data_IF_786985034866
#
_entry.id   IF_786985034866
#
_cell.length_a   1.000
_cell.length_b   1.000
_cell.length_c   1.000
_cell.angle_alpha   90.00
_cell.angle_beta   90.00
_cell.angle_gamma   90.00
#
_symmetry.space_group_name_H-M   'P 1'
#
loop_
_entity.id
_entity.type
_entity.pdbx_description
1 polymer ?
#
# COMPACT_ATOMS: atom_id res chain seq x y z
N UNK A 1 -33.13 -12.86 14.65
CA UNK A 1 -32.77 -11.85 14.18
C UNK A 1 -31.17 -10.98 14.62
N UNK A 2 -30.61 -11.19 15.73
CA UNK A 2 -29.40 -10.93 16.15
C UNK A 2 -28.17 -11.59 15.52
N UNK A 3 -28.59 -13.15 15.82
CA UNK A 3 -27.47 -13.95 14.75
C UNK A 3 -27.46 -13.32 13.12
N UNK A 4 -28.73 -13.33 12.79
CA UNK A 4 -28.77 -12.42 10.79
C UNK A 4 -28.36 -11.27 10.74
N UNK A 5 -27.98 -10.50 11.74
CA UNK A 5 -27.51 -8.87 11.57
C UNK A 5 -25.75 -9.03 11.62
N UNK A 6 -25.19 -10.30 12.54
CA UNK A 6 -23.79 -10.71 12.13
C UNK A 6 -22.99 -11.24 11.18
N UNK A 7 -24.18 -11.53 10.54
CA UNK A 7 -24.00 -12.01 8.94
C UNK A 7 -23.84 -10.64 7.92
N UNK A 8 -24.78 -10.25 8.21
CA UNK A 8 -24.89 -9.05 7.24
C UNK A 8 -23.96 -7.95 7.47
N UNK A 9 -22.86 -8.10 6.45
CA UNK A 9 -21.82 -6.78 6.32
C UNK A 9 -22.61 -5.93 5.36
N UNK A 10 -22.18 -4.87 5.94
CA UNK A 10 -22.66 -3.46 5.25
C UNK A 10 -22.34 -3.43 3.82
N UNK A 11 -22.89 -3.49 2.65
CA UNK A 11 -22.83 -3.64 1.18
C UNK A 11 -21.41 -3.07 1.17
N UNK A 12 -21.32 -1.45 1.94
CA UNK A 12 -19.78 -1.03 1.49
C UNK A 12 -18.58 -1.92 1.86
N UNK A 13 -18.67 -2.73 2.64
CA UNK A 13 -17.45 -3.67 3.60
C UNK A 13 -17.55 -4.78 2.51
N UNK A 14 -18.73 -5.27 1.42
CA UNK A 14 -18.13 -6.44 0.65
C UNK A 14 -17.78 -6.59 -0.51
N UNK A 15 -17.07 -4.83 -0.73
CA UNK A 15 -15.84 -4.20 -1.77
C UNK A 15 -15.20 -4.11 -1.83
N UNK A 16 -14.35 -4.30 -0.29
CA UNK A 16 -13.03 -4.30 0.03
C UNK A 16 -12.81 -5.72 0.05
N UNK A 17 -12.23 -6.18 -0.26
CA UNK A 17 -11.62 -7.65 -0.59
C UNK A 17 -10.34 -7.80 0.33
N UNK A 18 -10.25 -8.31 1.03
CA UNK A 18 -8.97 -9.03 1.78
C UNK A 18 -8.77 -9.99 1.22
N UNK A 19 -7.61 -9.95 0.71
CA UNK A 19 -6.38 -11.19 0.06
C UNK A 19 -5.37 -11.72 0.92
N UNK A 20 -5.72 -12.95 0.86
CA UNK A 20 -3.85 -13.48 1.52
C UNK A 20 -2.87 -14.08 0.35
N UNK A 21 -2.52 -13.40 -0.13
CA UNK A 21 -1.03 -13.42 -1.49
C UNK A 21 -0.51 -14.94 -1.07
N UNK A 22 -0.48 -15.24 -2.26
CA UNK A 22 0.04 -16.89 -2.11
C UNK A 22 1.75 -16.65 -2.92
N UNK A 23 2.43 -15.45 -3.00
CA UNK A 23 3.00 -15.19 -3.94
C UNK A 23 4.61 -15.28 -2.91
N UNK A 24 5.34 -15.67 -2.98
CA UNK A 24 6.42 -16.38 -2.37
C UNK A 24 8.16 -15.33 -2.85
N UNK A 25 8.86 -14.87 -2.07
CA UNK A 25 10.01 -14.15 -2.56
C UNK A 25 11.15 -15.04 -3.42
N UNK A 26 10.48 -16.20 -3.55
CA UNK A 26 11.31 -17.25 -4.89
C UNK A 26 11.07 -17.42 -5.98
N UNK A 27 9.63 -16.69 -5.72
CA UNK A 27 8.74 -16.55 -7.40
C UNK A 27 9.56 -14.88 -8.16
N UNK A 28 10.52 -14.56 -7.49
CA UNK A 28 10.94 -13.26 -7.71
C UNK A 28 12.32 -13.14 -8.13
N UNK A 29 12.78 -12.79 -9.34
CA UNK A 29 14.79 -12.98 -9.40
C UNK A 29 15.14 -11.70 -9.20
N UNK A 30 16.40 -11.29 -9.46
CA UNK A 30 16.54 -10.15 -9.26
C UNK A 30 16.92 -8.71 -8.84
N UNK A 31 16.08 -8.73 -7.63
CA UNK A 31 15.60 -7.64 -6.80
C UNK A 31 16.27 -7.79 -5.13
N UNK A 32 17.38 -8.51 -4.88
CA UNK A 32 18.04 -8.66 -3.58
C UNK A 32 18.17 -7.62 -3.03
N UNK A 33 18.76 -6.40 -3.41
CA UNK A 33 18.89 -5.42 -2.72
C UNK A 33 17.48 -4.49 -2.09
N UNK A 34 16.51 -4.72 -3.31
CA UNK A 34 15.21 -4.09 -2.66
C UNK A 34 14.84 -5.00 -1.35
N UNK A 35 14.82 -6.24 -2.08
CA UNK A 35 13.92 -7.42 -0.69
C UNK A 35 14.56 -7.13 0.48
N UNK A 36 16.12 -6.90 0.56
CA UNK A 36 15.91 -6.65 2.10
C UNK A 36 15.89 -5.21 2.42
N UNK A 37 15.76 -4.16 1.77
CA UNK A 37 15.68 -3.06 2.38
C UNK A 37 13.97 -3.36 2.51
N UNK A 38 12.82 -3.88 1.89
CA UNK A 38 11.50 -4.19 2.51
C UNK A 38 11.54 -5.12 3.78
N UNK A 39 12.40 -6.38 3.74
CA UNK A 39 12.64 -7.31 4.88
C UNK A 39 12.53 -5.84 6.09
N UNK A 40 13.89 -5.25 6.22
CA UNK A 40 14.46 -4.39 7.08
C UNK A 40 13.18 -3.44 7.17
N UNK A 41 12.18 -2.95 6.66
CA UNK A 41 11.76 -1.71 6.43
C UNK A 41 10.13 -2.12 7.26
N UNK A 42 9.40 -3.25 6.69
CA UNK A 42 8.38 -3.80 7.15
C UNK A 42 8.08 -5.19 7.75
N UNK A 43 9.01 -6.28 7.62
CA UNK A 43 9.05 -7.39 8.19
C UNK A 43 9.74 -7.66 9.09
N UNK A 44 10.40 -6.89 10.06
CA UNK A 44 11.31 -7.01 11.18
C UNK A 44 10.40 -5.90 11.99
N UNK A 45 9.36 -4.88 11.56
CA UNK A 45 8.72 -4.11 12.57
C UNK A 45 7.70 -5.04 12.83
N UNK A 46 7.22 -5.26 11.81
CA UNK A 46 5.85 -6.32 12.67
C UNK A 46 5.99 -7.59 13.43
N UNK A 47 7.22 -8.03 12.99
CA UNK A 47 7.67 -9.82 13.61
C UNK A 47 8.11 -9.56 14.79
N UNK A 48 8.50 -8.22 14.96
CA UNK A 48 9.70 -8.09 15.96
C UNK A 48 9.79 -6.75 16.62
N UNK A 49 8.07 -5.86 16.77
CA UNK A 49 7.74 -4.99 17.42
C UNK A 49 8.59 -4.13 18.65
N UNK A 50 8.88 -4.93 20.04
CA UNK A 50 9.74 -4.47 20.45
C UNK A 50 10.71 -3.99 20.93
N UNK A 51 11.45 -4.92 19.72
CA UNK A 51 13.54 -4.12 19.59
C UNK A 51 13.36 -2.77 19.02
N UNK A 52 12.12 -2.56 17.97
CA UNK A 52 12.08 -0.98 17.39
C UNK A 52 11.62 -0.02 18.35
N UNK A 53 10.98 -0.28 19.39
CA UNK A 53 10.41 0.45 20.74
C UNK A 53 11.42 0.10 21.53
N UNK A 54 12.18 -0.81 22.11
CA UNK A 54 13.50 -0.33 22.90
C UNK A 54 14.55 0.33 22.58
N UNK A 55 14.50 0.88 21.27
CA UNK A 55 15.67 1.29 20.05
C UNK A 55 15.27 2.62 19.92
N UNK A 56 13.89 2.79 20.09
CA UNK A 56 13.54 4.30 19.87
C UNK A 56 12.74 4.78 18.21
N UNK A 57 13.05 3.69 17.83
CA UNK A 57 13.49 3.60 15.82
C UNK A 57 11.73 3.42 15.53
N UNK A 58 11.33 4.57 14.86
CA UNK A 58 10.19 4.33 14.19
C UNK A 58 10.49 3.93 12.79
N UNK A 59 9.40 3.03 12.58
CA UNK A 59 9.30 2.17 11.02
C UNK A 59 8.51 3.13 10.41
N UNK A 60 8.77 2.96 9.25
CA UNK A 60 8.00 3.65 8.06
C UNK A 60 6.54 3.91 8.26
N UNK A 61 5.68 4.15 8.06
CA UNK A 61 4.32 3.90 8.33
C UNK A 61 3.98 3.47 6.36
N UNK A 62 4.38 4.15 5.27
CA UNK A 62 4.25 4.11 4.13
C UNK A 62 5.57 3.86 3.19
N UNK A 63 5.32 3.21 2.14
CA UNK A 63 6.43 2.88 1.10
C UNK A 63 5.82 3.41 -0.18
N UNK A 64 6.80 3.68 -0.87
CA UNK A 64 6.07 4.03 -2.32
C UNK A 64 7.32 3.33 -3.39
N UNK A 65 6.64 2.09 -4.06
CA UNK A 65 7.48 1.75 -5.19
C UNK A 65 7.28 2.48 -6.39
N UNK A 66 8.34 2.73 -7.27
CA UNK A 66 8.11 3.63 -8.08
C UNK A 66 8.69 2.71 -9.24
N UNK A 67 8.51 3.11 -10.29
CA UNK A 67 9.18 2.85 -11.60
C UNK A 67 9.14 2.05 -12.98
N UNK A 68 9.31 2.00 -13.86
CA UNK A 68 8.90 1.79 -15.39
C UNK A 68 7.28 0.26 -15.23
N UNK A 69 6.48 0.41 -15.90
CA UNK A 69 5.47 -0.87 -15.96
C UNK A 69 5.80 -2.12 -16.10
N UNK A 70 5.38 -2.98 -15.67
CA UNK A 70 5.52 -4.24 -15.58
C UNK A 70 6.77 -4.90 -15.02
N UNK A 71 7.26 -4.28 -13.85
CA UNK A 71 8.53 -4.21 -13.35
C UNK A 71 8.52 -5.38 -11.57
N UNK A 72 6.50 -5.50 -11.83
CA UNK A 72 6.64 -6.19 -10.79
C UNK A 72 6.47 -5.95 -9.23
N UNK A 73 5.77 -4.49 -9.89
CA UNK A 73 5.91 -4.12 -8.21
C UNK A 73 4.41 -4.50 -7.57
N UNK A 74 3.23 -4.94 -7.94
CA UNK A 74 2.36 -5.68 -7.25
C UNK A 74 2.36 -6.76 -6.86
N UNK A 75 3.50 -7.52 -7.46
CA UNK A 75 4.11 -8.90 -7.07
C UNK A 75 4.75 -8.78 -5.92
N UNK A 76 5.79 -7.56 -5.71
CA UNK A 76 6.53 -7.17 -4.65
C UNK A 76 5.59 -7.11 -2.94
N UNK A 77 4.54 -5.86 -3.31
CA UNK A 77 3.73 -6.05 -2.41
C UNK A 77 3.09 -7.06 -1.97
N UNK A 78 2.78 -8.01 -2.88
CA UNK A 78 2.02 -9.53 -2.48
C UNK A 78 3.12 -10.16 -1.16
N UNK A 79 4.12 -10.49 -2.02
CA UNK A 79 5.23 -11.16 -1.39
C UNK A 79 5.34 -10.72 -0.30
N UNK A 80 5.32 -9.28 0.04
CA UNK A 80 5.94 -8.81 1.45
C UNK A 80 4.43 -9.44 2.36
N UNK A 81 3.64 -8.78 1.75
CA UNK A 81 2.24 -9.27 2.87
C UNK A 81 2.17 -10.97 3.22
N UNK A 82 2.79 -11.48 1.76
CA UNK A 82 2.77 -13.48 2.34
C UNK A 82 4.00 -13.67 3.76
N UNK A 83 4.84 -12.79 3.36
CA UNK A 83 6.16 -13.34 4.45
C UNK A 83 5.81 -13.05 5.82
N UNK A 84 4.76 -11.55 6.02
CA UNK A 84 4.46 -11.17 7.18
C UNK A 84 3.34 -12.00 7.04
N UNK A 85 2.61 -12.59 6.88
CA UNK A 85 1.33 -13.11 7.50
C UNK A 85 0.36 -12.20 7.13
N UNK A 86 0.44 -10.85 6.65
CA UNK A 86 -0.12 -9.91 6.54
C UNK A 86 -1.45 -9.70 5.51
N UNK A 87 -2.49 -9.75 6.35
CA UNK A 87 -3.92 -9.40 5.29
C UNK A 87 -3.61 -8.60 4.40
N UNK A 88 -4.03 -8.90 3.16
CA UNK A 88 -3.38 -7.96 2.11
C UNK A 88 -4.82 -7.19 1.47
N UNK A 89 -4.74 -5.89 1.38
CA UNK A 89 -6.23 -5.09 0.74
C UNK A 89 -5.56 -4.41 -0.44
N UNK A 90 -5.85 -4.33 -1.58
CA UNK A 90 -5.21 -4.09 -2.72
C UNK A 90 -6.21 -3.55 -3.10
N UNK A 91 -6.14 -2.24 -3.41
CA UNK A 91 -6.77 -0.99 -3.95
C UNK A 91 -5.72 -0.29 -5.69
N UNK A 92 -6.96 -0.27 -7.20
CA UNK A 92 -6.46 -0.13 -8.03
C UNK A 92 -7.37 1.14 -8.00
N UNK A 93 -6.50 2.40 -8.36
CA UNK A 93 -6.47 4.19 -8.13
C UNK A 93 -7.71 4.15 -9.23
N UNK A 94 -8.04 3.59 -10.87
CA UNK A 94 -8.45 4.04 -11.96
C UNK A 94 -10.26 3.25 -11.46
N UNK A 95 -10.03 1.77 -10.74
CA UNK A 95 -11.33 1.22 -9.89
C UNK A 95 -11.88 2.68 -9.22
N UNK A 96 -10.95 2.90 -8.46
CA UNK A 96 -11.52 3.68 -7.06
C UNK A 96 -12.33 4.64 -7.28
N UNK A 97 -11.95 5.78 -8.52
CA UNK A 97 -12.64 6.44 -9.07
C UNK A 97 -14.49 6.48 -9.94
N UNK A 98 -13.73 5.01 -10.36
CA UNK A 98 -15.22 4.87 -11.39
C UNK A 98 -16.35 4.37 -10.80
N UNK A 99 -15.84 3.50 -9.53
CA UNK A 99 -16.59 2.89 -8.92
C UNK A 99 -17.11 3.84 -7.77
N UNK A 100 -16.69 4.59 -6.89
CA UNK A 100 -16.86 5.45 -5.59
C UNK A 100 -16.85 6.90 -6.21
N UNK A 101 -17.83 7.02 -7.39
CA UNK A 101 -17.60 8.94 -8.19
C UNK A 101 -19.17 9.16 -6.74
N UNK A 102 -18.51 10.43 -6.14
CA UNK A 102 -18.74 11.28 -5.54
C UNK A 102 -18.94 10.63 -3.57
N UNK A 103 -18.12 9.39 -3.41
CA UNK A 103 -17.88 8.70 -1.91
C UNK A 103 -16.70 8.33 -2.01
N UNK A 104 -15.67 8.70 -2.54
CA UNK A 104 -14.33 8.20 -2.59
C UNK A 104 -13.75 8.71 -1.31
N UNK A 105 -13.66 9.80 -0.58
CA UNK A 105 -13.85 10.20 1.05
C UNK A 105 -13.78 8.70 1.61
N UNK A 106 -15.19 8.55 1.80
CA UNK A 106 -15.64 7.42 2.57
C UNK A 106 -14.65 6.34 2.21
N UNK A 107 -14.74 5.31 1.17
CA UNK A 107 -14.03 4.41 0.48
C UNK A 107 -12.48 4.43 1.38
N UNK A 108 -11.97 5.37 1.24
CA UNK A 108 -10.69 5.60 1.72
C UNK A 108 -10.68 5.65 3.17
N UNK A 109 -11.63 5.68 4.07
CA UNK A 109 -12.27 6.03 5.00
C UNK A 109 -12.56 4.67 5.52
N UNK A 110 -12.93 3.96 4.75
CA UNK A 110 -13.59 2.32 5.22
C UNK A 110 -12.38 1.49 4.77
N UNK A 111 -11.71 1.73 3.67
CA UNK A 111 -10.48 0.88 3.65
C UNK A 111 -9.48 0.88 5.14
N UNK A 112 -9.28 1.83 5.24
CA UNK A 112 -8.11 1.59 6.35
C UNK A 112 -8.67 1.68 7.98
N UNK A 113 -9.94 1.95 8.31
CA UNK A 113 -10.75 0.95 8.80
C UNK A 113 -10.93 -0.40 8.94
N UNK A 114 -11.08 -0.99 7.63
CA UNK A 114 -10.35 -2.32 7.67
C UNK A 114 -9.85 -2.78 7.81
N UNK A 115 -8.62 -1.79 7.67
CA UNK A 115 -6.70 -2.51 7.31
C UNK A 115 -6.82 -2.83 9.01
N UNK A 116 -7.15 -1.59 9.70
CA UNK A 116 -7.61 -1.98 11.46
C UNK A 116 -8.15 -3.04 12.40
N UNK A 117 -8.81 -3.42 11.72
CA UNK A 117 -9.76 -4.17 11.88
C UNK A 117 -9.16 -5.84 11.68
N UNK A 118 -8.81 -6.23 10.53
CA UNK A 118 -7.87 -7.17 10.47
C UNK A 118 -6.28 -7.17 10.54
N UNK A 119 -5.94 -6.85 11.56
CA UNK A 119 -4.59 -5.85 11.89
C UNK A 119 -4.08 -7.86 12.08
N UNK A 120 -2.58 -7.87 11.78
CA UNK A 120 -1.62 -7.15 10.69
C UNK A 120 -2.47 -7.00 9.22
N UNK A 121 -2.24 -5.87 8.91
CA UNK A 121 -2.45 -5.68 7.53
C UNK A 121 -1.85 -4.61 6.30
N UNK A 122 -1.66 -5.10 4.79
CA UNK A 122 -0.64 -4.34 4.63
C UNK A 122 -1.98 -3.73 3.59
N UNK A 123 -2.13 -2.50 3.15
CA UNK A 123 -3.06 -1.91 2.68
C UNK A 123 -2.33 -1.14 1.33
N UNK A 124 -2.54 -2.28 -0.12
CA UNK A 124 -1.78 -1.81 -1.11
C UNK A 124 -2.40 -0.86 -2.46
N UNK A 125 -2.35 0.55 -2.44
CA UNK A 125 -2.80 1.19 -4.03
C UNK A 125 -1.45 1.17 -5.17
N UNK A 126 -2.32 0.55 -5.98
CA UNK A 126 -2.13 0.33 -7.19
C UNK A 126 -2.36 1.55 -7.88
N UNK A 127 -1.49 2.22 -9.05
CA UNK A 127 -1.65 3.24 -9.70
C UNK A 127 -2.04 4.78 -9.06
N UNK A 128 -1.39 5.03 -8.05
CA UNK A 128 -1.52 6.04 -7.10
C UNK A 128 -1.68 7.09 -7.45
N UNK A 129 -0.90 7.60 -8.63
CA UNK A 129 -1.14 8.89 -9.75
C UNK A 129 -2.48 9.02 -10.45
N UNK A 130 -2.99 7.75 -10.48
CA UNK A 130 -4.35 8.40 -10.74
C UNK A 130 -5.39 8.56 -9.71
N UNK A 131 -5.17 8.84 -8.56
CA UNK A 131 -5.95 8.96 -7.79
C UNK A 131 -5.52 10.13 -6.94
N UNK A 132 -3.75 10.61 -6.90
CA UNK A 132 -3.50 11.54 -6.16
C UNK A 132 -2.43 12.47 -7.25
N UNK A 133 -2.72 13.11 -7.68
CA UNK A 133 -1.89 13.58 -9.14
C UNK A 133 -1.90 14.94 -8.31
N UNK A 134 -0.47 15.87 -8.47
CA UNK A 134 -0.23 16.90 -8.52
C UNK A 134 -1.45 18.08 -8.57
N UNK A 135 -1.83 19.03 -7.50
CA UNK A 135 -2.98 19.88 -7.79
C UNK A 135 -2.63 21.04 -8.94
N UNK A 136 -3.41 20.72 -9.71
CA UNK A 136 -3.84 21.99 -10.61
C UNK A 136 -3.60 20.99 -11.78
N UNK A 137 -3.19 19.75 -12.14
CA UNK A 137 -3.27 19.15 -13.44
C UNK A 137 -4.29 18.69 -14.14
N UNK A 138 -5.61 18.38 -13.50
CA UNK A 138 -6.82 18.19 -13.87
C UNK A 138 -8.07 19.02 -13.71
N UNK A 139 -9.25 18.83 -14.62
CA UNK A 139 -10.59 19.83 -14.86
C UNK A 139 -11.45 18.95 -13.39
N UNK A 140 -11.27 17.68 -12.80
CA UNK A 140 -11.77 17.29 -12.01
C UNK A 140 -11.54 17.32 -10.74
N UNK A 141 -10.41 18.49 -10.57
CA UNK A 141 -9.46 19.05 -8.81
C UNK A 141 -10.27 18.90 -7.78
N UNK A 142 -11.16 19.49 -7.60
CA UNK A 142 -12.00 19.15 -6.22
C UNK A 142 -11.73 18.07 -6.00
N UNK A 143 -12.75 16.60 -6.48
CA UNK A 143 -12.74 15.86 -6.11
C UNK A 143 -11.71 14.97 -5.90
N UNK A 144 -10.63 15.02 -6.52
CA UNK A 144 -8.81 14.77 -6.09
C UNK A 144 -8.82 14.86 -5.34
N UNK A 145 -8.48 16.72 -5.37
CA UNK A 145 -8.23 17.27 -4.17
C UNK A 145 -8.75 16.42 -2.54
N UNK A 146 -10.34 16.36 -2.41
CA UNK A 146 -10.41 15.86 -1.37
C UNK A 146 -9.85 14.13 -0.81
N UNK A 147 -9.43 13.49 -2.11
CA UNK A 147 -9.57 12.25 -1.93
C UNK A 147 -8.30 12.20 -1.23
N UNK A 148 -6.95 12.83 -1.86
CA UNK A 148 -5.97 13.20 -1.42
C UNK A 148 -5.90 13.57 -0.13
N UNK A 149 -6.56 14.77 0.42
CA UNK A 149 -6.81 14.77 1.87
C UNK A 149 -7.08 14.19 2.66
N UNK A 150 -8.25 13.40 2.43
CA UNK A 150 -8.58 12.40 3.08
C UNK A 150 -7.37 11.14 3.06
N UNK A 151 -7.01 10.69 1.96
CA UNK A 151 -5.35 9.62 2.02
C UNK A 151 -4.40 10.51 3.49
N UNK A 152 -4.21 11.63 3.06
CA UNK A 152 -3.00 12.20 3.87
C UNK A 152 -3.93 12.34 5.70
N UNK A 153 -5.37 12.58 6.08
CA UNK A 153 -5.56 12.26 7.19
C UNK A 153 -5.67 10.93 7.84
N UNK A 154 -5.73 10.00 6.57
CA UNK A 154 -5.54 8.80 7.36
C UNK A 154 -4.05 8.02 7.47
N UNK A 155 -3.43 8.56 6.69
CA UNK A 155 -2.09 8.29 6.87
C UNK A 155 -1.30 9.31 7.83
N UNK A 156 -1.56 9.96 8.37
CA UNK A 156 -1.02 10.70 9.48
C UNK A 156 -1.77 10.09 10.85
N UNK A 157 -2.89 9.74 10.67
CA UNK A 157 -3.42 8.82 11.72
C UNK A 157 -3.33 7.56 11.72
N UNK A 158 -2.45 6.98 10.90
CA UNK A 158 -1.48 5.84 11.31
C UNK A 158 -0.74 5.96 12.61
N UNK A 159 -0.30 4.49 13.40
CA UNK A 159 0.16 4.71 14.41
C UNK A 159 1.17 3.49 14.15
N UNK A 160 2.97 4.00 14.38
CA UNK A 160 3.94 3.10 13.12
C UNK A 160 4.41 2.12 13.52
N UNK A 161 3.70 1.73 14.77
CA UNK A 161 3.50 -0.04 15.68
C UNK A 161 2.24 -0.74 16.05
N UNK A 162 1.17 -0.21 14.81
CA UNK A 162 0.00 -0.95 15.31
C UNK A 162 -0.38 -1.71 13.73
N UNK A 163 0.51 -2.38 13.29
CA UNK A 163 0.51 -3.55 12.30
C UNK A 163 -0.33 -3.32 10.85
N UNK A 164 -0.47 -1.78 10.81
CA UNK A 164 -0.79 -1.25 9.73
C UNK A 164 -0.18 -0.74 8.96
N UNK A 165 0.68 -1.44 7.55
CA UNK A 165 1.87 -1.00 6.70
C UNK A 165 0.68 -0.61 5.39
N UNK A 166 1.29 0.73 4.98
CA UNK A 166 0.70 1.16 4.09
C UNK A 166 1.77 1.63 2.43
N UNK A 167 1.45 0.33 1.39
CA UNK A 167 2.72 0.46 -0.03
C UNK A 167 1.45 1.05 -0.97
N UNK A 168 2.27 2.12 -1.95
CA UNK A 168 1.98 2.24 -2.66
C UNK A 168 2.99 2.01 -4.20
N UNK A 169 2.40 2.07 -4.82
CA UNK A 169 2.85 1.63 -6.54
C UNK A 169 2.45 3.01 -7.66
N UNK A 170 3.80 3.46 -8.33
CA UNK A 170 3.13 4.46 -9.52
C UNK A 170 4.21 4.22 -10.56
N UNK A 171 3.68 4.42 -11.71
CA UNK A 171 4.80 4.71 -12.92
C UNK A 171 4.96 6.06 -13.35
N UNK A 172 4.64 6.52 -12.35
CA UNK A 172 5.04 8.20 -12.37
C UNK A 172 5.03 8.84 -10.93
N UNK A 173 6.31 8.99 -10.61
CA UNK A 173 6.04 9.11 -9.61
C UNK A 173 6.40 11.19 -9.37
N UNK A 174 6.61 11.64 -10.92
CA UNK A 174 6.86 12.94 -11.22
C UNK A 174 5.63 13.76 -11.02
N UNK A 175 4.42 12.88 -11.22
CA UNK A 175 3.12 13.55 -10.87
C UNK A 175 2.12 13.34 -9.61
N UNK A 176 2.88 12.96 -8.72
CA UNK A 176 1.98 12.65 -7.20
C UNK A 176 2.38 14.08 -6.75
N UNK A 177 1.18 14.01 -5.99
CA UNK A 177 1.25 15.15 -5.06
C UNK A 177 2.11 15.20 -3.82
N UNK A 178 2.92 16.31 -3.95
CA UNK A 178 4.39 16.16 -2.64
C UNK A 178 4.10 15.73 -1.13
N UNK A 179 2.77 16.62 -0.98
CA UNK A 179 2.84 16.33 0.18
C UNK A 179 2.23 14.62 0.74
N UNK A 180 2.36 13.84 -0.06
CA UNK A 180 2.59 12.58 0.08
C UNK A 180 3.95 11.91 0.52
N UNK A 181 4.53 12.78 -0.14
CA UNK A 181 6.33 11.90 0.36
C UNK A 181 6.93 13.18 1.24
N UNK A 182 6.56 13.21 1.94
CA UNK A 182 6.53 14.18 3.30
C UNK A 182 6.89 12.74 4.34
N UNK A 183 8.00 12.90 5.60
CA UNK A 183 7.85 12.17 6.81
C UNK A 183 6.93 12.33 7.38
N UNK A 184 6.52 11.04 7.46
CA UNK A 184 5.38 10.49 8.77
C UNK A 184 4.48 9.78 7.45
N UNK A 185 4.56 10.17 6.02
CA UNK A 185 3.59 9.34 5.10
C UNK A 185 4.16 8.35 4.50
N UNK A 186 4.63 8.44 3.44
CA UNK A 186 5.56 7.68 2.37
C UNK A 186 7.19 8.14 2.69
N UNK A 187 7.53 7.20 4.03
CA UNK A 187 8.93 8.07 4.18
C UNK A 187 9.72 7.24 3.86
N UNK A 188 10.02 6.17 2.38
CA UNK A 188 10.57 5.29 1.89
C UNK A 188 10.27 5.05 0.38
N UNK A 189 10.80 5.57 -0.47
CA UNK A 189 10.87 5.40 -1.88
C UNK A 189 12.05 4.48 -3.07
N UNK A 190 11.29 3.45 -2.92
CA UNK A 190 12.21 2.32 -3.44
C UNK A 190 11.90 2.54 -5.04
N UNK A 191 13.00 2.54 -5.93
CA UNK A 191 12.77 1.95 -7.36
C UNK A 191 12.81 0.56 -7.60
N UNK A 192 11.44 0.66 -8.39
CA UNK A 192 11.49 -1.25 -9.14
C UNK A 192 12.28 -0.91 -10.81
N UNK A 193 13.40 -1.08 -10.65
CA UNK A 193 13.92 -0.61 -12.56
C UNK A 193 13.52 -2.37 -12.88
N UNK A 194 13.57 -2.25 -14.30
CA UNK A 194 13.88 -3.76 -14.86
C UNK A 194 15.18 -4.28 -14.42
N UNK A 195 14.82 -5.63 -14.45
CA UNK A 195 15.83 -6.76 -14.05
C UNK A 195 17.17 -6.63 -15.24
N UNK A 196 18.35 -6.86 -14.19
CA UNK A 196 19.70 -7.12 -14.96
C UNK A 196 19.92 -8.54 -15.12
N UNK A 197 21.27 -8.25 -16.58
CA UNK A 197 20.89 -9.84 -16.78
C UNK A 197 21.36 -11.10 -15.73
N UNK A 198 21.74 -10.95 -14.91
CA UNK A 198 21.50 -12.05 -13.61
C UNK A 198 20.18 -11.87 -13.45
N UNK A 199 19.22 -11.07 -12.85
CA UNK A 199 17.40 -11.35 -12.42
C UNK A 199 16.60 -11.71 -13.78
N UNK A 200 17.34 -11.30 -15.40
CA UNK A 200 16.36 -12.23 -16.00
C UNK A 200 16.51 -13.60 -15.84
N UNK A 201 17.73 -13.91 -15.81
CA UNK A 201 18.26 -15.59 -15.82
C UNK A 201 17.18 -16.06 -14.39
N UNK A 202 17.54 -15.13 -13.47
CA UNK A 202 16.81 -16.30 -12.32
C UNK A 202 15.17 -16.12 -12.33
N UNK A 203 14.51 -15.29 -13.33
CA UNK A 203 13.13 -15.44 -13.48
C UNK A 203 12.66 -16.37 -14.56
N UNK A 204 13.71 -16.51 -14.97
CA UNK A 204 13.40 -17.47 -16.74
C UNK A 204 13.34 -18.63 -15.97
N UNK A 205 14.35 -19.13 -14.85
CA UNK A 205 14.43 -20.56 -14.86
C UNK A 205 13.22 -21.11 -13.50
#
# INVERSE_FOLDING_TARGET
FEEALKEIEPSAMREVLVEVPRVNWNDMGGLGALKQELIESIEWPIKQPEKFQKMGIRPPKGILLYGPPGTGKTMIAQAVANETNANFISIRGPQMLSKWVGESEKAIREIFRKARQVSPAIIFFDELDSIAPMRGMDEGGRVMERVVNQLLAELDGLEALKDVVVIAATNRPDILDPALLRSGRFDRMLLVGPPDRQGRHEILK
#
